data_IF_890454274785
#
_entry.id   IF_890454274785
#
_cell.length_a   1.000
_cell.length_b   1.000
_cell.length_c   1.000
_cell.angle_alpha   90.00
_cell.angle_beta   90.00
_cell.angle_gamma   90.00
#
_symmetry.space_group_name_H-M   'P 1'
#
loop_
_entity.id
_entity.type
_entity.pdbx_description
1 polymer ?
#
# COMPACT_ATOMS: atom_id res chain seq x y z
N UNK A 1 -22.72 -1.11 -0.52
CA UNK A 1 -24.01 -0.62 -1.26
C UNK A 1 -24.86 -1.68 -0.33
N UNK A 2 -26.18 -1.44 -0.87
CA UNK A 2 -27.30 -2.18 -0.36
C UNK A 2 -26.90 -4.09 -1.09
N UNK A 3 -25.94 -3.85 -2.31
CA UNK A 3 -25.73 -5.34 -2.96
C UNK A 3 -24.00 -6.02 -2.04
N UNK A 4 -23.79 -5.19 -0.71
CA UNK A 4 -22.58 -6.17 -0.18
C UNK A 4 -23.50 -6.75 1.07
N UNK A 5 -23.10 -8.11 1.03
CA UNK A 5 -23.62 -8.99 2.22
C UNK A 5 -22.83 -8.37 3.46
N UNK A 6 -23.44 -8.71 4.28
CA UNK A 6 -23.24 -8.79 6.11
C UNK A 6 -21.64 -8.96 6.25
N UNK A 7 -21.22 -10.36 5.67
CA UNK A 7 -20.31 -10.75 5.56
C UNK A 7 -18.49 -9.52 4.85
N UNK A 8 -19.31 -9.07 3.91
CA UNK A 8 -18.41 -8.00 3.52
C UNK A 8 -18.14 -6.76 4.42
N UNK A 9 -19.16 -6.64 4.71
CA UNK A 9 -19.16 -5.53 5.71
C UNK A 9 -18.65 -5.50 6.84
N UNK A 10 -18.38 -6.52 7.55
CA UNK A 10 -17.63 -7.13 8.35
C UNK A 10 -16.48 -7.43 8.29
N UNK A 11 -15.90 -7.53 7.27
CA UNK A 11 -14.48 -7.24 6.67
C UNK A 11 -13.66 -6.44 6.47
N UNK A 12 -14.95 -5.59 6.05
CA UNK A 12 -14.38 -3.99 5.84
C UNK A 12 -14.26 -3.33 7.68
N UNK A 13 -15.21 -3.52 8.18
CA UNK A 13 -14.95 -3.03 9.48
C UNK A 13 -14.13 -3.60 10.53
N UNK A 14 -13.63 -4.80 10.35
CA UNK A 14 -12.57 -5.11 10.83
C UNK A 14 -11.34 -4.75 10.41
N UNK A 15 -11.17 -4.72 8.91
CA UNK A 15 -10.17 -3.89 8.44
C UNK A 15 -10.12 -2.73 9.11
N UNK A 16 -10.70 -2.26 8.83
CA UNK A 16 -10.67 -0.56 9.91
C UNK A 16 -10.76 -0.16 11.68
N UNK A 17 -10.53 -1.44 12.08
CA UNK A 17 -10.86 -1.71 13.56
C UNK A 17 -8.94 -2.06 13.79
N UNK A 18 -8.84 -3.01 12.88
CA UNK A 18 -7.19 -3.24 12.72
C UNK A 18 -5.89 -1.99 12.64
N UNK A 19 -6.68 -1.85 11.76
CA UNK A 19 -5.81 -0.14 11.10
C UNK A 19 -6.01 0.99 12.53
N UNK A 20 -6.91 1.15 13.30
CA UNK A 20 -7.38 1.96 14.13
C UNK A 20 -6.03 1.68 15.23
N UNK A 21 -6.09 0.41 15.72
CA UNK A 21 -5.07 0.08 16.11
C UNK A 21 -3.59 -0.06 16.16
N UNK A 22 -3.34 0.47 14.14
CA UNK A 22 -2.14 0.50 14.28
C UNK A 22 -1.92 1.66 14.23
N UNK A 23 -3.27 2.84 13.96
CA UNK A 23 -2.72 4.08 14.74
C UNK A 23 -2.44 4.33 16.12
N UNK A 24 -3.08 3.46 17.48
CA UNK A 24 -2.89 3.74 18.22
C UNK A 24 -1.22 3.08 18.46
N UNK A 25 -0.78 2.41 17.90
CA UNK A 25 1.33 2.02 18.10
C UNK A 25 2.25 3.04 17.23
N UNK A 26 1.20 4.05 16.62
CA UNK A 26 1.95 5.31 16.11
C UNK A 26 2.61 5.97 17.00
N UNK A 27 4.05 6.58 17.07
CA UNK A 27 4.88 7.52 17.54
C UNK A 27 5.24 8.38 16.72
N UNK A 28 5.08 9.59 17.30
CA UNK A 28 5.53 10.71 16.12
C UNK A 28 7.09 10.85 15.94
N UNK A 29 7.70 10.03 16.97
CA UNK A 29 9.58 10.50 16.35
C UNK A 29 9.89 8.73 15.96
N UNK A 30 8.66 8.03 15.33
CA UNK A 30 8.75 6.74 14.76
C UNK A 30 8.18 7.16 13.45
N UNK A 31 8.56 7.60 12.12
CA UNK A 31 7.80 7.73 11.08
C UNK A 31 7.62 6.26 10.05
N UNK A 32 8.77 5.69 10.47
CA UNK A 32 9.22 4.67 10.04
C UNK A 32 7.91 3.08 10.00
N UNK A 33 6.84 2.92 9.63
CA UNK A 33 5.72 2.11 10.26
C UNK A 33 4.32 1.81 9.17
N UNK A 34 4.04 0.72 8.85
CA UNK A 34 3.00 -0.03 7.97
C UNK A 34 1.93 1.07 7.48
N UNK A 35 1.62 1.91 8.31
CA UNK A 35 0.37 3.15 7.85
C UNK A 35 1.40 4.07 6.78
N UNK A 36 2.93 4.35 6.88
CA UNK A 36 3.44 5.54 6.28
C UNK A 36 4.05 4.69 4.88
N UNK A 37 3.91 3.58 4.72
CA UNK A 37 4.44 3.21 4.11
C UNK A 37 3.70 2.09 3.28
N UNK A 38 2.71 2.11 3.42
CA UNK A 38 1.64 1.66 2.13
C UNK A 38 0.97 2.53 1.20
N UNK A 39 0.54 1.95 -0.13
CA UNK A 39 0.39 0.54 -0.22
C UNK A 39 1.36 -0.45 -0.58
N UNK A 40 1.80 -1.52 -0.09
CA UNK A 40 3.11 -2.68 0.11
C UNK A 40 2.63 -3.98 -1.69
N UNK A 41 3.71 -3.14 -2.19
CA UNK A 41 4.15 -4.06 -3.08
C UNK A 41 4.27 -5.30 -3.59
N UNK A 42 4.33 -6.32 -4.56
CA UNK A 42 4.27 -7.40 -4.63
C UNK A 42 6.06 -7.50 -4.73
N UNK A 43 6.59 -6.44 -5.40
CA UNK A 43 8.36 -6.25 -5.37
C UNK A 43 8.92 -6.19 -4.43
N UNK A 44 7.96 -5.33 -3.14
CA UNK A 44 8.69 -5.06 -1.96
C UNK A 44 8.64 -6.06 -1.19
N UNK A 45 7.75 -6.97 -1.39
CA UNK A 45 7.74 -8.36 -0.41
C UNK A 45 8.65 -9.20 -0.62
N UNK A 46 9.05 -9.38 -2.37
CA UNK A 46 9.47 -10.72 -2.70
C UNK A 46 11.06 -9.84 -2.58
N UNK A 47 11.41 -8.66 -2.22
CA UNK A 47 13.04 -8.41 -2.17
C UNK A 47 13.47 -9.02 -1.18
N UNK A 48 14.88 -9.78 -1.25
CA UNK A 48 15.78 -10.62 -0.49
C UNK A 48 15.76 -9.49 1.01
N UNK A 49 16.63 -8.26 0.78
CA UNK A 49 16.80 -7.31 1.95
C UNK A 49 15.24 -6.34 2.52
N UNK A 50 15.01 -6.68 3.89
CA UNK A 50 13.26 -6.46 4.48
C UNK A 50 14.30 -5.19 5.62
N UNK A 51 13.92 -3.93 5.21
CA UNK A 51 14.66 -2.70 5.97
C UNK A 51 13.61 -1.93 7.11
N UNK A 52 12.48 -2.46 7.09
CA UNK A 52 11.00 -2.49 7.75
C UNK A 52 11.12 -2.80 9.28
N UNK A 53 10.82 -1.92 10.46
CA UNK A 53 10.90 -2.24 11.72
C UNK A 53 9.37 -2.87 11.97
N UNK A 54 8.93 -4.02 10.70
CA UNK A 54 7.54 -4.65 11.42
C UNK A 54 7.67 -5.72 9.99
N UNK A 55 7.15 -6.91 10.37
CA UNK A 55 7.28 -8.28 9.76
C UNK A 55 6.50 -7.83 8.32
N UNK A 56 7.10 -8.66 7.11
CA UNK A 56 6.60 -8.78 5.89
C UNK A 56 4.88 -9.31 5.88
N UNK A 57 4.93 -10.05 6.62
CA UNK A 57 3.34 -10.85 7.53
C UNK A 57 2.39 -9.19 7.55
N UNK A 58 3.11 -8.69 8.40
CA UNK A 58 2.34 -7.27 9.21
C UNK A 58 1.85 -6.45 7.57
N UNK A 59 2.63 -6.32 6.79
CA UNK A 59 2.56 -5.42 5.84
C UNK A 59 1.75 -5.77 4.44
N UNK A 60 1.70 -7.50 4.32
CA UNK A 60 0.28 -7.94 3.13
C UNK A 60 -0.25 -8.44 3.67
N UNK A 61 -0.32 -9.36 5.04
CA UNK A 61 -1.40 -10.29 5.29
C UNK A 61 -1.90 -10.24 6.94
N UNK A 62 -2.18 -8.50 6.90
CA UNK A 62 -2.19 -7.90 8.20
C UNK A 62 -3.61 -8.56 9.07
N UNK A 63 -5.00 -9.16 8.24
CA UNK A 63 -6.20 -10.15 8.84
C UNK A 63 -5.91 -11.30 8.00
N UNK A 64 -6.57 -12.67 8.53
CA UNK A 64 -6.31 -14.15 8.03
C UNK A 64 -6.97 -14.22 6.44
N UNK A 65 -8.25 -13.58 6.57
CA UNK A 65 -8.92 -13.60 5.29
C UNK A 65 -8.22 -12.71 4.17
N UNK A 66 -7.27 -11.64 4.18
CA UNK A 66 -6.41 -11.43 3.21
C UNK A 66 -5.40 -12.28 2.42
N UNK A 67 -4.64 -13.23 2.93
CA UNK A 67 -4.35 -14.64 2.55
C UNK A 67 -5.07 -15.44 1.85
N UNK A 68 -6.55 -15.71 2.13
CA UNK A 68 -7.05 -16.48 0.96
C UNK A 68 -7.39 -15.14 -0.68
N UNK A 69 -7.78 -14.15 -0.55
CA UNK A 69 -7.81 -13.75 -1.75
C UNK A 69 -6.40 -12.55 -1.95
N UNK A 70 -5.26 -12.60 -2.50
CA UNK A 70 -4.68 -11.29 -2.15
C UNK A 70 -4.39 -10.85 -3.76
N UNK A 71 -4.90 -9.67 -3.18
CA UNK A 71 -5.33 -8.46 -4.27
C UNK A 71 -3.71 -7.68 -4.06
N UNK A 72 -2.69 -7.27 -5.00
CA UNK A 72 -1.59 -6.90 -5.00
C UNK A 72 -1.41 -5.31 -6.01
N UNK A 73 -1.14 -4.61 -4.76
CA UNK A 73 -0.80 -3.17 -5.61
C UNK A 73 0.13 -3.16 -6.29
N UNK A 74 0.09 -2.86 -7.87
CA UNK A 74 1.39 -2.33 -8.69
C UNK A 74 2.11 -1.78 -8.16
N UNK A 75 1.79 -0.90 -7.92
CA UNK A 75 3.27 0.54 -7.80
C UNK A 75 3.12 0.97 -5.90
N UNK A 76 3.83 1.62 -6.03
CA UNK A 76 4.02 2.44 -4.43
C UNK A 76 3.21 3.78 -4.43
N UNK A 77 2.77 4.39 -3.15
CA UNK A 77 2.20 5.40 -3.36
C UNK A 77 2.95 6.43 -4.04
N UNK A 78 1.94 6.81 -4.72
CA UNK A 78 1.79 8.41 -5.86
C UNK A 78 2.36 9.21 -5.38
N UNK A 79 3.37 9.96 -6.01
CA UNK A 79 4.14 11.45 -5.48
C UNK A 79 3.11 12.46 -6.39
N UNK A 80 2.26 13.02 -6.10
CA UNK A 80 1.00 13.53 -6.07
C UNK A 80 1.57 15.21 -6.58
N UNK A 81 2.54 15.44 -5.84
CA UNK A 81 2.74 16.75 -5.95
C UNK A 81 4.14 17.24 -7.26
N UNK A 82 5.17 16.05 -7.74
CA UNK A 82 5.36 16.16 -8.73
C UNK A 82 4.87 16.04 -10.47
N UNK A 83 3.45 14.83 -9.92
CA UNK A 83 2.98 15.10 -11.14
C UNK A 83 2.36 16.58 -11.58
N UNK A 84 1.42 17.20 -10.40
CA UNK A 84 1.37 18.70 -10.74
C UNK A 84 2.40 19.82 -11.72
N UNK A 85 3.55 19.11 -11.10
CA UNK A 85 5.08 20.48 -11.55
C UNK A 85 5.55 19.85 -13.04
N UNK A 86 5.13 18.56 -13.39
CA UNK A 86 5.73 17.97 -14.26
C UNK A 86 4.41 17.43 -15.26
N UNK A 87 3.71 17.68 -15.72
CA UNK A 87 2.11 17.44 -16.48
C UNK A 87 2.73 17.18 -18.04
N UNK A 88 2.32 15.80 -17.76
CA UNK A 88 2.46 14.78 -18.91
C UNK A 88 1.06 13.97 -18.89
N UNK A 89 0.28 14.42 -20.20
CA UNK A 89 -1.24 13.94 -20.01
C UNK A 89 -1.31 13.27 -21.48
N UNK A 90 0.26 12.54 -22.16
CA UNK A 90 0.05 11.93 -23.24
C UNK A 90 1.18 10.68 -23.17
N UNK A 91 0.78 10.23 -24.06
CA UNK A 91 1.84 8.22 -24.20
C UNK A 91 3.48 9.04 -24.81
N UNK A 92 3.86 9.73 -23.97
CA UNK A 92 5.30 10.44 -24.68
C UNK A 92 5.96 9.11 -25.28
N UNK A 93 6.15 8.61 -26.48
CA UNK A 93 7.29 7.47 -26.87
C UNK A 93 8.53 7.41 -26.19
N UNK A 94 9.24 6.00 -25.71
CA UNK A 94 10.30 6.13 -24.72
C UNK A 94 11.34 6.58 -25.77
N UNK A 95 11.20 6.85 -26.81
CA UNK A 95 12.46 7.14 -27.56
C UNK A 95 12.57 8.75 -27.34
N UNK A 96 11.63 9.95 -26.94
CA UNK A 96 11.92 11.06 -26.55
C UNK A 96 13.17 11.35 -25.03
N UNK A 97 13.40 10.04 -24.18
CA UNK A 97 14.07 10.17 -23.31
C UNK A 97 14.96 9.66 -23.46
N UNK A 98 15.69 8.79 -24.49
CA UNK A 98 16.74 8.25 -24.71
C UNK A 98 17.92 9.34 -25.48
N UNK A 99 18.59 10.10 -24.38
CA UNK A 99 19.53 10.77 -25.54
C UNK A 99 21.42 9.73 -24.84
N UNK A 100 21.77 9.85 -25.81
CA UNK A 100 23.03 9.21 -26.64
C UNK A 100 24.00 9.70 -25.34
#
# INVERSE_FOLDING_TARGET
>A
TESESLEELDRFCNAMISIRKEIDQVKLDQPNNALKNSPHTLEMLTRNDWNFPYSREKAAFPLPYVKENKFWPTVRRVDDAYGDRNLICTCTPIEEFMVD
#
